data_IF_786346310013
#
_entry.id   IF_786346310013
#
_cell.length_a   1.000
_cell.length_b   1.000
_cell.length_c   1.000
_cell.angle_alpha   90.00
_cell.angle_beta   90.00
_cell.angle_gamma   90.00
#
_symmetry.space_group_name_H-M   'P 1'
#
loop_
_entity.id
_entity.type
_entity.pdbx_description
1 polymer ?
#
# COMPACT_ATOMS: atom_id res chain seq x y z
N UNK A 1 12.95 -19.06 1.31
CA UNK A 1 11.83 -19.16 1.46
C UNK A 1 10.75 -17.95 0.65
N UNK A 2 11.62 -16.45 0.97
CA UNK A 2 11.62 -15.54 0.60
C UNK A 2 11.87 -15.72 -1.10
N UNK A 3 11.08 -16.04 -2.37
CA UNK A 3 11.28 -15.79 -3.28
C UNK A 3 10.68 -15.08 -4.38
N UNK A 4 11.29 -14.33 -5.29
CA UNK A 4 10.26 -13.65 -6.59
C UNK A 4 10.76 -13.84 -7.62
N UNK A 5 9.64 -14.49 -8.21
CA UNK A 5 9.80 -15.53 -9.81
C UNK A 5 9.42 -14.31 -10.65
N UNK A 6 9.97 -13.56 -11.44
CA UNK A 6 9.33 -13.26 -12.87
C UNK A 6 8.44 -14.24 -13.82
N UNK A 7 7.46 -14.36 -13.93
CA UNK A 7 6.77 -15.40 -15.11
C UNK A 7 7.25 -14.37 -16.34
N UNK A 8 6.65 -13.78 -16.81
CA UNK A 8 6.85 -12.76 -18.07
C UNK A 8 6.29 -11.34 -17.78
N UNK A 9 6.87 -10.41 -18.83
CA UNK A 9 7.15 -9.33 -18.80
C UNK A 9 6.38 -8.34 -20.01
N UNK A 10 6.59 -7.47 -19.95
CA UNK A 10 5.95 -6.63 -21.29
C UNK A 10 6.44 -4.99 -21.21
N UNK A 11 7.86 -5.03 -21.78
CA UNK A 11 8.24 -3.43 -21.41
C UNK A 11 9.22 -3.49 -19.72
N UNK A 12 8.66 -2.64 -18.99
CA UNK A 12 9.04 -2.25 -17.50
C UNK A 12 7.60 -3.73 -16.72
N UNK A 13 6.11 -3.67 -17.14
CA UNK A 13 5.43 -4.27 -16.47
C UNK A 13 6.24 -5.57 -16.55
N UNK A 14 5.72 -6.40 -15.00
CA UNK A 14 6.02 -7.63 -14.97
C UNK A 14 4.85 -8.40 -14.35
N UNK A 15 4.66 -9.36 -14.50
CA UNK A 15 4.02 -10.89 -13.67
C UNK A 15 4.91 -11.55 -13.19
N UNK A 16 4.50 -11.34 -12.55
CA UNK A 16 5.25 -12.52 -11.02
C UNK A 16 4.61 -13.51 -9.94
N UNK A 17 5.72 -13.84 -9.29
CA UNK A 17 4.55 -14.46 -7.68
C UNK A 17 5.75 -14.44 -6.81
N UNK A 18 5.73 -13.59 -5.62
CA UNK A 18 6.00 -13.63 -4.43
C UNK A 18 6.01 -14.84 -3.63
N UNK A 19 7.38 -15.45 -3.01
CA UNK A 19 6.45 -16.72 -2.07
C UNK A 19 6.43 -15.76 -0.67
N UNK A 20 5.57 -16.16 0.51
CA UNK A 20 5.92 -16.04 1.72
C UNK A 20 5.30 -17.16 2.53
N UNK A 21 5.83 -17.41 4.06
CA UNK A 21 5.60 -18.55 4.83
C UNK A 21 4.08 -18.37 5.13
N UNK A 22 2.97 -17.91 4.58
CA UNK A 22 2.13 -17.75 4.70
C UNK A 22 1.23 -17.70 3.37
N UNK A 23 1.42 -17.72 2.48
CA UNK A 23 1.28 -18.03 1.24
C UNK A 23 1.90 -17.45 -0.31
N UNK A 24 1.44 -17.68 -1.35
CA UNK A 24 1.92 -16.42 -2.66
C UNK A 24 1.21 -15.53 -2.81
N UNK A 25 2.02 -14.65 -3.66
CA UNK A 25 1.14 -13.33 -3.93
C UNK A 25 1.41 -13.09 -5.30
N UNK A 26 0.72 -13.23 -5.89
CA UNK A 26 0.66 -13.19 -7.24
C UNK A 26 0.65 -11.36 -8.45
N UNK A 27 1.90 -11.25 -8.40
CA UNK A 27 2.55 -9.80 -8.77
C UNK A 27 1.64 -9.31 -10.28
N UNK A 28 1.64 -8.07 -10.69
CA UNK A 28 1.24 -7.08 -9.54
C UNK A 28 0.24 -6.97 -8.51
N UNK A 29 0.28 -6.91 -7.43
CA UNK A 29 -0.86 -7.06 -7.10
C UNK A 29 -1.31 -5.46 -5.52
N UNK A 30 -2.64 -5.72 -5.60
CA UNK A 30 -3.34 -4.52 -4.46
C UNK A 30 -3.19 -5.44 -2.99
N UNK A 31 -3.16 -4.34 -2.53
CA UNK A 31 -3.40 -4.71 -0.84
C UNK A 31 -3.78 -4.15 0.10
N UNK A 32 -5.03 -4.95 0.05
CA UNK A 32 -6.12 -3.72 1.32
C UNK A 32 -5.65 -3.53 2.88
N UNK A 33 -5.61 -2.50 2.92
CA UNK A 33 -4.86 -1.73 4.18
C UNK A 33 -6.17 -2.32 5.39
N UNK A 34 -4.95 -2.51 6.52
CA UNK A 34 -6.03 -3.61 7.66
C UNK A 34 -5.08 -2.49 8.78
N UNK A 35 -5.53 -0.98 9.10
CA UNK A 35 -5.56 -0.01 9.95
C UNK A 35 -5.11 -0.99 11.14
N UNK A 36 -6.32 -1.28 12.42
CA UNK A 36 -6.43 -2.01 13.13
C UNK A 36 -6.32 -3.04 13.44
N UNK A 37 -5.59 -3.97 12.82
CA UNK A 37 -5.95 -5.37 12.62
C UNK A 37 -7.23 -5.90 11.69
N UNK A 38 -7.89 -4.82 10.91
CA UNK A 38 -8.99 -5.51 10.44
C UNK A 38 -9.11 -4.38 8.72
N UNK A 39 -9.19 -4.82 7.66
CA UNK A 39 -10.07 -3.78 6.79
C UNK A 39 -11.31 -3.27 6.87
N UNK A 40 -11.18 -2.22 6.85
CA UNK A 40 -12.23 -1.29 7.91
C UNK A 40 -13.91 -1.77 7.26
N UNK A 41 -14.56 -2.44 7.60
CA UNK A 41 -15.74 -2.52 7.26
C UNK A 41 -16.17 -4.14 6.39
N UNK A 42 -14.96 -5.10 6.10
CA UNK A 42 -14.75 -6.40 6.26
C UNK A 42 -14.57 -7.42 6.93
N UNK A 43 -15.14 -8.61 6.64
CA UNK A 43 -14.30 -9.45 7.20
C UNK A 43 -13.59 -10.12 6.46
N UNK A 44 -11.99 -10.42 6.60
CA UNK A 44 -11.12 -11.34 6.29
C UNK A 44 -11.35 -12.37 4.54
N UNK A 45 -12.01 -13.42 5.58
CA UNK A 45 -13.26 -14.35 4.48
C UNK A 45 -13.69 -13.28 2.72
N UNK A 46 -14.08 -12.25 3.20
CA UNK A 46 -14.95 -11.53 2.28
C UNK A 46 -13.60 -10.94 1.36
N UNK A 47 -12.63 -10.26 2.33
CA UNK A 47 -10.97 -9.52 1.66
C UNK A 47 -10.53 -11.02 0.93
N UNK A 48 -10.57 -12.33 1.33
CA UNK A 48 -9.75 -13.46 0.26
C UNK A 48 -10.71 -13.49 -0.86
N UNK A 49 -12.04 -13.57 -0.62
CA UNK A 49 -12.83 -13.79 -1.55
C UNK A 49 -13.03 -12.83 -2.96
N UNK A 50 -12.30 -11.44 -2.72
CA UNK A 50 -11.99 -10.05 -3.71
C UNK A 50 -11.06 -10.62 -3.96
N UNK A 51 -10.26 -11.37 -4.34
CA UNK A 51 -8.72 -11.69 -4.79
C UNK A 51 -7.92 -11.09 -3.94
N UNK A 52 -7.74 -10.57 -3.02
CA UNK A 52 -6.77 -9.78 -2.30
C UNK A 52 -5.57 -11.23 -1.56
N UNK A 53 -4.50 -11.45 -2.21
CA UNK A 53 -3.78 -13.15 -1.60
C UNK A 53 -2.79 -12.03 -0.42
N UNK A 54 -2.77 -10.72 -0.16
CA UNK A 54 -1.43 -10.04 0.79
C UNK A 54 -2.65 -8.67 1.36
N UNK A 55 -2.65 -8.37 2.70
CA UNK A 55 -2.66 -7.64 3.01
C UNK A 55 -1.88 -6.32 3.77
N UNK A 56 -1.86 -5.48 3.85
CA UNK A 56 -0.94 -4.42 4.57
C UNK A 56 -1.93 -4.01 6.06
N UNK A 57 -1.06 -4.12 7.51
CA UNK A 57 -1.53 -3.70 8.71
C UNK A 57 -0.40 -2.85 8.62
N UNK A 58 -1.02 -1.67 9.75
CA UNK A 58 -0.55 -0.28 10.58
C UNK A 58 0.09 -0.64 11.74
N UNK A 59 1.53 -0.87 11.80
CA UNK A 59 2.35 -1.00 12.72
C UNK A 59 2.30 0.30 14.23
N UNK A 60 2.18 1.34 13.56
CA UNK A 60 1.65 2.97 14.67
C UNK A 60 0.02 2.49 15.18
N UNK A 61 -0.87 2.61 14.41
CA UNK A 61 -2.02 1.95 15.00
C UNK A 61 -2.16 0.74 16.32
N UNK A 62 -1.44 -0.29 15.45
CA UNK A 62 -1.71 -1.55 16.06
C UNK A 62 -0.62 -1.87 17.82
N UNK A 63 0.63 -0.69 17.37
CA UNK A 63 1.49 -0.47 18.85
C UNK A 63 0.45 0.60 19.70
N UNK A 64 0.15 1.38 19.39
CA UNK A 64 -0.95 2.47 20.45
C UNK A 64 -2.02 1.35 20.63
N UNK A 65 -2.50 0.96 19.83
CA UNK A 65 -4.28 -0.09 20.23
C UNK A 65 -3.84 -1.17 19.14
N UNK A 66 -4.64 -2.44 19.94
CA UNK A 66 -4.40 -3.15 21.60
C UNK A 66 -2.63 -2.97 22.06
N UNK A 67 -1.94 -2.73 21.11
CA UNK A 67 -0.39 -2.66 21.53
C UNK A 67 -0.26 -3.99 21.12
N UNK A 68 0.95 -4.59 20.53
CA UNK A 68 1.57 -5.19 19.71
C UNK A 68 1.85 -6.59 20.81
N UNK A 69 2.56 -6.47 21.86
CA UNK A 69 2.57 -7.17 23.24
C UNK A 69 1.10 -8.13 23.34
N UNK A 70 0.41 -7.59 22.94
CA UNK A 70 -1.45 -7.96 23.52
C UNK A 70 -1.55 -9.04 22.30
N UNK A 71 -1.34 -8.21 21.14
CA UNK A 71 -1.27 -9.28 19.68
C UNK A 71 -1.19 -10.33 19.74
N UNK A 72 0.82 -10.35 19.97
CA UNK A 72 1.07 -11.71 20.25
C UNK A 72 0.60 -12.56 21.29
N UNK A 73 0.45 -12.07 22.46
CA UNK A 73 -0.46 -12.75 23.33
C UNK A 73 -1.80 -13.79 23.43
N UNK A 74 -2.28 -12.86 22.11
CA UNK A 74 -3.23 -13.30 21.13
C UNK A 74 -3.38 -14.61 20.34
N UNK A 75 -2.08 -14.52 20.11
CA UNK A 75 -1.82 -15.66 18.91
C UNK A 75 -0.65 -15.04 17.13
N UNK A 76 -0.59 -13.77 17.59
CA UNK A 76 0.36 -12.94 16.38
C UNK A 76 -0.90 -12.25 15.91
N UNK A 77 -0.51 -11.97 15.03
CA UNK A 77 -1.12 -10.52 14.17
C UNK A 77 -2.73 -12.01 12.66
N UNK A 78 -1.99 -12.53 12.24
CA UNK A 78 -2.98 -13.63 11.84
C UNK A 78 -3.91 -13.99 12.33
N UNK A 79 -3.20 -14.32 13.33
CA UNK A 79 -4.57 -15.13 14.14
C UNK A 79 -5.39 -14.23 14.80
N UNK A 80 -4.85 -12.81 15.35
CA UNK A 80 -5.90 -11.55 15.93
C UNK A 80 -6.50 -11.31 14.73
N UNK A 81 -6.72 -11.17 13.80
CA UNK A 81 -7.16 -10.77 12.57
C UNK A 81 -7.92 -11.81 11.91
N UNK A 82 -7.68 -13.62 11.94
CA UNK A 82 -8.32 -13.98 11.55
C UNK A 82 -7.73 -13.91 9.52
N UNK A 83 -6.92 -14.02 9.42
CA UNK A 83 -6.51 -13.66 8.02
C UNK A 83 -4.99 -14.86 7.97
N UNK A 84 -5.53 -15.83 7.21
CA UNK A 84 -3.77 -17.06 7.17
C UNK A 84 -3.58 -16.96 5.87
N UNK A 85 -3.37 -15.36 5.34
CA UNK A 85 -2.52 -14.77 4.02
C UNK A 85 -1.45 -13.94 4.34
N UNK A 86 -0.24 -13.80 3.54
CA UNK A 86 0.49 -12.93 3.73
C UNK A 86 -0.07 -11.61 4.28
N UNK A 87 1.02 -10.89 5.07
CA UNK A 87 0.93 -10.37 5.72
C UNK A 87 2.40 -9.01 5.61
N UNK A 88 1.59 -7.68 4.83
CA UNK A 88 3.00 -6.68 5.21
C UNK A 88 2.67 -5.62 6.27
N UNK A 89 3.61 -5.23 7.02
CA UNK A 89 3.37 -4.27 8.30
C UNK A 89 4.23 -3.07 7.78
N UNK A 90 3.71 -2.40 7.99
CA UNK A 90 4.45 -0.93 7.14
C UNK A 90 5.10 -0.37 9.05
N UNK A 91 6.29 0.46 8.80
CA UNK A 91 7.18 0.96 9.97
C UNK A 91 6.95 1.87 11.14
N UNK A 92 5.26 2.43 10.04
CA UNK A 92 4.74 3.78 11.08
C UNK A 92 4.95 4.86 11.19
N UNK A 93 6.19 4.81 10.19
CA UNK A 93 7.28 6.11 10.13
C UNK A 93 5.99 7.29 9.20
N UNK A 94 5.83 7.47 7.83
CA UNK A 94 4.97 7.89 7.50
C UNK A 94 3.93 8.64 8.60
N UNK A 95 3.43 7.36 9.31
CA UNK A 95 2.19 8.05 10.29
C UNK A 95 2.33 9.08 11.31
N UNK A 96 3.63 8.96 11.83
CA UNK A 96 4.57 9.57 12.96
C UNK A 96 4.80 10.94 12.17
N UNK A 97 5.09 10.85 10.90
CA UNK A 97 5.42 12.14 10.42
C UNK A 97 4.20 13.04 9.46
N UNK A 98 3.07 12.68 9.71
CA UNK A 98 1.83 13.06 9.01
C UNK A 98 1.62 13.75 10.15
N UNK A 99 1.71 13.79 11.69
CA UNK A 99 1.78 14.23 12.47
C UNK A 99 2.24 15.17 13.10
N UNK A 100 3.26 16.42 11.91
CA UNK A 100 4.04 17.06 12.01
C UNK A 100 4.01 18.64 13.43
N UNK A 101 2.33 18.54 14.09
CA UNK A 101 3.04 19.32 14.88
C UNK A 101 2.94 18.61 16.78
N UNK A 102 2.70 17.24 16.49
CA UNK A 102 3.23 16.51 17.86
C UNK A 102 4.15 15.56 17.60
N UNK A 103 5.44 15.63 16.91
CA UNK A 103 6.90 15.02 16.83
C UNK A 103 7.70 15.99 16.94
N UNK A 104 8.76 15.55 17.59
CA UNK A 104 9.98 15.62 17.82
C UNK A 104 11.11 14.95 17.01
N UNK A 105 12.00 15.13 16.21
CA UNK A 105 13.00 14.21 15.20
C UNK A 105 14.31 14.54 15.87
N UNK A 106 14.71 13.50 15.69
CA UNK A 106 16.38 12.95 16.51
C UNK A 106 17.12 12.27 15.36
N UNK A 107 18.27 12.09 15.54
CA UNK A 107 19.22 11.88 14.74
C UNK A 107 18.91 10.19 14.98
N UNK A 108 18.76 9.77 16.14
CA UNK A 108 18.57 8.14 16.14
C UNK A 108 17.07 7.65 16.89
N UNK A 109 16.25 8.67 16.70
CA UNK A 109 14.62 7.80 17.20
C UNK A 109 13.99 9.28 16.92
N UNK A 110 11.97 8.74 16.84
CA UNK A 110 10.99 9.98 16.59
C UNK A 110 10.54 9.80 18.02
N UNK A 111 10.30 10.67 18.41
CA UNK A 111 9.37 10.95 19.67
C UNK A 111 7.74 11.54 19.08
N UNK A 112 7.15 11.44 19.50
CA UNK A 112 5.67 11.69 19.55
C UNK A 112 4.39 11.61 20.41
N UNK A 113 3.52 12.12 20.45
CA UNK A 113 2.06 11.74 21.12
C UNK A 113 1.27 10.96 20.22
N UNK A 114 0.86 10.22 21.32
CA UNK A 114 -0.19 9.27 20.76
C UNK A 114 -1.93 10.15 20.39
N UNK A 115 -2.10 9.79 19.65
CA UNK A 115 -3.51 10.81 18.84
C UNK A 115 -4.65 10.57 19.47
N UNK A 116 -4.58 8.87 20.37
CA UNK A 116 -5.82 8.21 21.07
C UNK A 116 -6.26 9.21 22.75
N UNK A 117 -4.58 9.38 23.10
CA UNK A 117 -4.91 10.21 24.68
C UNK A 117 -4.19 11.17 25.08
N UNK A 118 -3.12 11.32 24.02
CA UNK A 118 -1.71 12.37 24.32
C UNK A 118 -0.85 12.06 25.23
N UNK A 119 -0.59 10.41 25.24
CA UNK A 119 0.94 9.69 26.04
C UNK A 119 1.75 9.65 24.92
N UNK A 120 2.89 10.24 25.48
CA UNK A 120 4.34 10.22 24.93
C UNK A 120 4.75 8.56 24.50
N UNK A 121 5.09 8.95 23.10
CA UNK A 121 5.94 7.52 22.65
C UNK A 121 6.81 7.76 21.96
N UNK A 122 7.80 6.59 21.77
CA UNK A 122 9.35 7.04 20.54
C UNK A 122 9.38 5.58 19.87
N UNK A 123 9.62 5.91 19.01
CA UNK A 123 10.13 4.81 17.97
C UNK A 123 12.04 5.02 17.28
N UNK A 124 12.27 4.25 17.99
CA UNK A 124 13.76 3.87 17.40
C UNK A 124 13.55 3.08 16.17
N UNK A 125 14.42 2.66 15.07
CA UNK A 125 14.97 1.95 14.06
C UNK A 125 14.51 -0.11 14.77
N UNK A 126 15.35 0.01 15.94
CA UNK A 126 15.23 -1.47 16.57
C UNK A 126 14.29 -1.50 17.25
N UNK A 127 13.63 -0.69 17.94
CA UNK A 127 12.19 -0.97 19.11
C UNK A 127 10.68 -1.35 17.17
N UNK A 128 10.68 -0.44 16.54
CA UNK A 128 10.05 -0.63 15.11
C UNK A 128 10.21 -1.96 14.70
N UNK A 129 11.33 -2.74 14.44
CA UNK A 129 11.43 -4.25 14.13
C UNK A 129 11.32 -4.56 15.48
N UNK A 130 11.34 -4.77 16.42
CA UNK A 130 10.88 -5.68 17.63
C UNK A 130 8.99 -5.29 17.40
N UNK A 131 8.48 -4.33 17.23
CA UNK A 131 7.37 -4.31 17.21
C UNK A 131 6.86 -5.44 16.00
N UNK A 132 7.46 -5.20 14.84
CA UNK A 132 6.70 -6.04 13.93
C UNK A 132 7.31 -7.34 13.67
N UNK A 133 8.50 -7.76 14.25
CA UNK A 133 8.63 -9.03 14.70
C UNK A 133 7.65 -9.62 15.91
N UNK A 134 7.19 -9.09 16.78
CA UNK A 134 6.29 -9.27 17.30
C UNK A 134 4.89 -9.52 16.98
N UNK A 135 4.29 -8.40 16.14
CA UNK A 135 2.84 -8.61 15.70
C UNK A 135 3.08 -10.26 14.54
N UNK A 136 4.09 -10.47 13.97
CA UNK A 136 4.57 -11.76 13.43
C UNK A 136 4.00 -11.55 11.54
N UNK A 137 4.33 -10.25 11.25
CA UNK A 137 4.17 -9.98 9.55
C UNK A 137 4.88 -10.71 8.60
N UNK A 138 4.62 -11.38 7.61
CA UNK A 138 5.82 -11.80 6.70
C UNK A 138 6.99 -10.90 6.10
N UNK A 139 6.14 -9.89 5.70
CA UNK A 139 7.05 -8.57 5.41
C UNK A 139 7.30 -7.35 6.08
N UNK A 140 8.19 -7.13 6.79
CA UNK A 140 8.32 -5.90 8.02
C UNK A 140 8.77 -4.85 6.68
N UNK A 141 8.58 -3.41 7.32
CA UNK A 141 9.27 -2.32 6.65
C UNK A 141 10.54 -2.12 7.59
N UNK A 142 11.68 -1.25 7.01
CA UNK A 142 12.49 -0.41 8.01
C UNK A 142 12.12 1.05 7.92
N UNK A 143 12.60 1.45 9.20
CA UNK A 143 11.82 2.84 9.83
C UNK A 143 12.62 3.49 9.01
N UNK A 144 11.92 4.78 8.03
CA UNK A 144 12.63 5.43 7.22
C UNK A 144 12.02 7.25 7.90
N UNK A 145 12.68 7.62 7.30
CA UNK A 145 11.91 9.21 7.03
C UNK A 145 11.97 9.60 6.00
N UNK A 146 10.34 10.09 5.81
CA UNK A 146 9.53 10.92 4.92
C UNK A 146 9.24 12.37 4.93
N UNK A 147 10.33 12.80 4.33
CA UNK A 147 10.45 14.32 3.89
C UNK A 147 8.95 14.74 3.20
N UNK A 148 8.35 15.66 3.27
CA UNK A 148 6.99 16.75 2.43
C UNK A 148 7.36 16.67 1.62
N UNK A 149 6.17 16.81 0.11
CA UNK A 149 6.79 17.11 -1.24
C UNK A 149 7.19 18.51 -1.10
N UNK A 150 7.98 18.84 -2.11
CA UNK A 150 8.63 20.00 -2.08
C UNK A 150 9.95 20.52 -1.39
N UNK A 151 10.28 19.35 -0.15
CA UNK A 151 10.99 19.79 0.44
C UNK A 151 12.07 19.92 -0.41
N UNK A 152 13.49 21.01 0.37
CA UNK A 152 14.67 21.30 -0.36
C UNK A 152 15.75 20.16 -0.37
N UNK A 153 16.44 20.25 -1.87
CA UNK A 153 16.88 19.24 -2.22
C UNK A 153 18.12 18.72 -0.87
N UNK A 154 18.62 19.96 -0.12
CA UNK A 154 19.74 19.76 0.73
C UNK A 154 19.18 19.08 1.97
N UNK A 155 17.82 18.96 2.42
CA UNK A 155 17.02 18.79 3.66
C UNK A 155 16.45 16.58 3.49
N UNK A 156 16.35 17.18 2.07
CA UNK A 156 16.36 15.39 1.07
C UNK A 156 17.07 14.79 1.52
N UNK A 157 18.76 15.08 1.03
CA UNK A 157 19.74 14.63 1.22
C UNK A 157 20.26 14.24 2.57
N UNK A 158 19.91 15.45 3.75
CA UNK A 158 20.58 14.85 4.86
C UNK A 158 18.86 13.83 5.22
N UNK A 159 17.87 13.53 5.03
CA UNK A 159 16.74 12.68 4.84
C UNK A 159 17.22 11.66 4.90
N UNK A 160 17.77 11.02 3.56
CA UNK A 160 18.41 9.48 2.97
C UNK A 160 19.53 9.65 3.62
N UNK A 161 20.72 9.92 4.09
CA UNK A 161 21.79 10.04 5.04
C UNK A 161 21.19 9.27 6.34
N UNK A 162 20.02 9.81 7.34
CA UNK A 162 19.52 9.12 8.22
C UNK A 162 18.65 8.18 8.56
N UNK A 163 17.76 8.08 6.70
CA UNK A 163 17.24 6.87 6.46
C UNK A 163 18.20 5.93 6.27
N UNK A 164 19.38 5.76 5.21
CA UNK A 164 20.37 4.50 5.98
C UNK A 164 21.46 4.58 6.81
N UNK A 165 21.40 5.58 7.86
CA UNK A 165 21.85 5.06 9.25
C UNK A 165 20.68 4.23 10.29
N UNK A 166 19.34 4.58 9.95
CA UNK A 166 18.35 3.68 10.82
C UNK A 166 18.18 2.64 9.94
N UNK A 167 18.19 2.34 8.64
CA UNK A 167 18.14 0.79 7.53
C UNK A 167 19.38 -0.01 8.51
N UNK A 168 20.57 0.54 8.49
CA UNK A 168 21.36 0.06 9.08
C UNK A 168 21.61 -1.01 10.79
N UNK A 169 20.55 0.08 11.06
CA UNK A 169 19.93 -0.20 12.48
C UNK A 169 19.21 -1.82 12.53
N UNK A 170 17.95 -1.05 11.59
CA UNK A 170 16.91 -2.04 11.73
C UNK A 170 17.55 -3.35 10.97
N UNK A 171 18.45 -3.32 10.39
CA UNK A 171 19.40 -4.82 9.54
C UNK A 171 19.78 -5.03 11.29
N UNK A 172 20.64 -4.81 11.43
CA UNK A 172 21.45 -5.20 12.59
C UNK A 172 20.22 -5.91 13.25
N UNK A 173 19.42 -5.06 13.81
CA UNK A 173 17.96 -5.60 15.12
C UNK A 173 17.78 -7.09 14.39
N UNK A 174 17.25 -7.13 13.40
CA UNK A 174 16.55 -8.02 12.79
C UNK A 174 17.33 -9.25 12.37
N UNK A 175 18.92 -9.13 12.39
CA UNK A 175 19.89 -10.25 12.19
C UNK A 175 19.99 -10.94 13.50
N UNK A 176 20.01 -9.95 14.50
CA UNK A 176 20.05 -10.77 15.91
C UNK A 176 19.00 -11.45 16.35
N UNK A 177 17.85 -10.69 16.24
CA UNK A 177 16.57 -11.56 16.38
C UNK A 177 16.59 -13.01 15.59
N UNK A 178 16.74 -13.11 14.30
CA UNK A 178 16.90 -14.05 13.93
C UNK A 178 17.83 -14.81 14.30
N UNK A 179 19.23 -14.57 14.36
CA UNK A 179 19.95 -15.83 15.14
C UNK A 179 19.71 -16.05 16.49
N UNK A 180 18.91 -15.66 17.28
CA UNK A 180 18.06 -16.28 18.42
C UNK A 180 16.97 -17.14 18.34
N UNK A 181 16.49 -17.08 17.33
CA UNK A 181 15.61 -18.16 16.98
C UNK A 181 13.96 -17.85 17.29
N UNK A 182 13.72 -16.59 18.02
CA UNK A 182 12.88 -16.45 19.07
C UNK A 182 11.72 -15.55 18.12
N UNK A 183 11.49 -15.76 16.92
CA UNK A 183 10.17 -14.67 16.18
C UNK A 183 10.17 -15.73 14.72
N UNK A 184 8.89 -15.51 14.35
CA UNK A 184 8.32 -16.47 12.92
C UNK A 184 9.68 -15.33 11.97
N UNK A 185 9.62 -16.37 10.95
CA UNK A 185 10.25 -16.11 9.65
C UNK A 185 9.64 -15.05 9.17
N UNK A 186 9.97 -13.85 8.82
CA UNK A 186 10.19 -12.83 7.87
C UNK A 186 11.00 -11.77 7.14
N UNK A 187 10.80 -10.90 6.66
CA UNK A 187 11.77 -10.41 5.79
C UNK A 187 11.60 -8.81 5.56
N UNK A 188 12.72 -8.45 5.50
CA UNK A 188 12.67 -6.45 5.84
C UNK A 188 13.10 -5.97 4.86
N UNK A 189 11.98 -5.23 4.49
CA UNK A 189 12.04 -4.26 3.20
C UNK A 189 12.70 -2.84 3.78
N UNK A 190 13.86 -2.78 2.46
CA UNK A 190 13.94 -1.02 3.04
C UNK A 190 13.03 -0.05 2.72
N UNK A 191 13.17 1.39 2.97
CA UNK A 191 11.88 2.36 1.65
C UNK A 191 13.00 3.30 1.60
N UNK A 192 12.84 3.33 -0.28
CA UNK A 192 13.52 4.27 -0.88
C UNK A 192 12.93 5.55 -0.64
N UNK A 193 13.79 6.67 -0.76
CA UNK A 193 13.66 7.81 -0.32
C UNK A 193 14.34 8.79 -1.36
N UNK A 194 14.25 10.22 -1.27
CA UNK A 194 14.61 10.72 -2.63
C UNK A 194 13.95 11.86 -2.89
N UNK A 195 12.73 12.10 -2.70
CA UNK A 195 11.53 13.27 -2.87
C UNK A 195 11.47 12.83 -4.48
N UNK A 196 11.47 14.12 -5.58
CA UNK A 196 10.96 14.13 -6.80
C UNK A 196 12.28 14.44 -7.15
N UNK A 197 13.97 14.28 -6.75
CA UNK A 197 15.07 14.32 -6.97
C UNK A 197 16.14 13.10 -7.36
N UNK A 198 16.20 13.19 -9.06
CA UNK A 198 16.67 11.68 -9.57
C UNK A 198 18.17 11.63 -8.75
N UNK A 199 19.01 12.44 -8.96
CA UNK A 199 20.12 12.14 -8.36
C UNK A 199 20.37 11.52 -6.84
N UNK A 200 19.36 12.15 -6.21
CA UNK A 200 19.17 11.58 -4.47
C UNK A 200 18.26 10.33 -4.56
N UNK A 201 17.53 9.77 -5.66
CA UNK A 201 16.89 8.60 -5.69
C UNK A 201 17.97 7.65 -6.31
N UNK A 202 18.88 7.81 -7.40
CA UNK A 202 19.69 6.77 -7.90
C UNK A 202 20.88 6.20 -6.68
N UNK A 203 21.26 7.60 -5.92
CA UNK A 203 22.24 6.86 -4.87
C UNK A 203 22.11 6.52 -3.62
N UNK A 204 20.31 6.81 -3.28
CA UNK A 204 19.74 5.74 -2.19
C UNK A 204 19.66 4.25 -2.58
N UNK A 205 19.25 4.01 -3.73
CA UNK A 205 18.82 2.89 -4.49
C UNK A 205 20.42 2.20 -4.24
N UNK A 206 21.46 2.67 -4.75
CA UNK A 206 22.75 2.13 -4.65
C UNK A 206 23.36 1.76 -3.44
N UNK A 207 22.91 2.68 -2.38
CA UNK A 207 23.65 2.68 -1.09
C UNK A 207 22.50 1.47 -0.54
N UNK A 208 21.37 1.20 -0.72
CA UNK A 208 20.95 -0.22 0.18
C UNK A 208 21.20 -1.04 -0.59
N UNK A 209 21.84 -0.95 -2.09
CA UNK A 209 22.23 -2.34 -2.37
C UNK A 209 23.70 -2.47 -2.00
N UNK A 210 24.57 -1.76 -1.48
CA UNK A 210 26.04 -2.42 -1.17
C UNK A 210 25.72 -2.54 0.48
N UNK A 211 24.66 -2.03 1.19
CA UNK A 211 24.40 -2.76 2.61
C UNK A 211 23.87 -3.98 2.72
N UNK A 212 23.19 -4.52 1.43
CA UNK A 212 22.45 -6.12 1.46
C UNK A 212 21.77 -6.74 0.49
N UNK A 213 21.62 -7.85 0.22
CA UNK A 213 21.03 -8.24 -0.98
C UNK A 213 19.23 -8.19 -0.25
N UNK A 214 18.96 -7.35 -0.71
CA UNK A 214 17.62 -7.26 -0.18
C UNK A 214 16.49 -8.01 -0.78
N UNK A 215 15.70 -8.58 -0.12
CA UNK A 215 14.61 -9.86 -0.75
C UNK A 215 13.26 -9.17 -1.61
N UNK A 216 13.59 -7.50 -1.35
CA UNK A 216 12.45 -6.87 -2.07
C UNK A 216 12.68 -5.09 -1.31
N UNK A 217 11.51 -4.51 -2.34
CA UNK A 217 12.38 -2.53 -2.04
C UNK A 217 10.82 -2.01 -1.83
N UNK A 218 10.84 -1.17 -0.92
CA UNK A 218 9.54 -0.05 -0.59
C UNK A 218 10.32 0.96 -1.48
N UNK A 219 9.50 1.50 -1.82
CA UNK A 219 9.15 3.12 -2.60
C UNK A 219 8.29 3.98 -2.11
N UNK A 220 8.85 4.88 -1.23
CA UNK A 220 8.42 6.01 -0.65
C UNK A 220 8.71 7.26 -0.56
N UNK A 221 7.96 8.32 -0.15
CA UNK A 221 7.89 9.71 -0.61
C UNK A 221 7.22 9.89 -1.94
N UNK A 222 6.67 9.01 -2.30
CA UNK A 222 5.56 9.46 -3.45
C UNK A 222 4.55 9.47 -2.74
N UNK A 223 3.75 10.12 -3.63
CA UNK A 223 2.14 10.53 -3.71
C UNK A 223 1.49 10.97 -2.49
N UNK A 224 2.91 12.03 -2.02
CA UNK A 224 2.78 12.93 -0.63
C UNK A 224 2.01 14.36 -1.42
N UNK A 225 2.10 14.71 -2.77
CA UNK A 225 1.78 16.52 -3.05
C UNK A 225 2.63 16.20 -4.26
N UNK A 226 3.21 15.79 -4.51
CA UNK A 226 4.18 15.61 -6.16
C UNK A 226 3.41 15.53 -7.29
N UNK A 227 3.63 16.22 -8.49
CA UNK A 227 3.32 16.54 -9.85
C UNK A 227 3.25 14.77 -10.12
N UNK A 228 1.66 13.84 -10.75
CA UNK A 228 2.09 12.96 -11.53
C UNK A 228 3.03 12.63 -12.07
N UNK A 229 3.68 13.76 -12.91
CA UNK A 229 4.56 13.02 -14.14
C UNK A 229 5.87 13.41 -13.48
N UNK A 230 6.34 14.04 -12.40
CA UNK A 230 7.16 14.03 -11.28
C UNK A 230 7.49 12.53 -10.66
N UNK A 231 6.19 11.84 -10.13
CA UNK A 231 6.05 10.52 -9.32
C UNK A 231 6.80 9.22 -10.67
N UNK A 232 5.89 9.93 -12.07
CA UNK A 232 6.39 8.71 -13.25
C UNK A 232 7.34 8.53 -13.84
N UNK A 233 8.38 9.57 -13.30
CA UNK A 233 9.67 10.04 -13.90
C UNK A 233 10.04 9.41 -12.96
N UNK A 234 9.89 9.59 -11.63
CA UNK A 234 11.28 8.77 -10.60
C UNK A 234 10.68 7.07 -10.59
N UNK A 235 9.52 7.07 -10.90
CA UNK A 235 9.66 5.54 -11.16
C UNK A 235 9.98 5.25 -12.52
N UNK A 236 10.13 5.67 -13.42
CA UNK A 236 10.86 5.51 -14.51
C UNK A 236 12.63 5.12 -14.55
N UNK A 237 12.86 6.22 -14.20
CA UNK A 237 14.18 6.30 -13.31
C UNK A 237 14.31 5.09 -12.25
N UNK A 238 13.59 4.24 -11.32
CA UNK A 238 14.17 3.60 -9.96
C UNK A 238 14.10 2.18 -11.13
N UNK A 239 13.32 2.32 -11.98
CA UNK A 239 13.52 0.42 -13.11
C UNK A 239 14.01 0.37 -13.37
N UNK A 240 15.43 1.16 -13.91
CA UNK A 240 16.61 0.94 -14.14
C UNK A 240 18.16 0.88 -12.93
N UNK A 241 17.80 1.33 -11.78
CA UNK A 241 18.50 1.01 -10.54
C UNK A 241 18.40 -0.29 -9.76
N UNK A 242 17.24 -0.98 -9.75
CA UNK A 242 16.87 -1.68 -8.69
C UNK A 242 16.55 -2.83 -9.61
N UNK A 243 17.20 -4.10 -8.50
CA UNK A 243 16.79 -5.17 -9.00
C UNK A 243 15.96 -5.84 -9.85
N UNK A 244 15.78 -6.59 -10.99
CA UNK A 244 14.34 -7.11 -11.64
C UNK A 244 14.08 -7.95 -11.01
N UNK A 245 14.96 -9.02 -10.37
CA UNK A 245 14.39 -10.53 -9.58
C UNK A 245 13.91 -10.24 -8.75
N UNK A 246 13.38 -8.85 -7.84
CA UNK A 246 13.16 -8.47 -6.34
C UNK A 246 11.90 -7.67 -6.87
N UNK A 247 10.51 -8.05 -5.59
CA UNK A 247 9.45 -7.00 -5.78
C UNK A 247 9.46 -5.62 -5.49
N UNK A 248 9.32 -4.86 -6.54
CA UNK A 248 9.32 -3.23 -5.98
C UNK A 248 7.24 -2.97 -5.46
N UNK A 249 7.60 -2.39 -4.02
CA UNK A 249 5.96 -2.02 -3.47
C UNK A 249 6.13 -0.76 -3.42
N UNK A 250 5.13 0.17 -4.33
CA UNK A 250 4.79 1.46 -4.50
C UNK A 250 3.45 1.61 -2.99
N UNK A 251 4.37 2.55 -2.27
CA UNK A 251 3.72 2.86 -1.01
C UNK A 251 3.13 4.25 -1.13
N UNK A 252 1.59 3.84 -0.41
CA UNK A 252 0.55 4.39 -0.06
C UNK A 252 -0.09 5.14 -1.66
N UNK A 253 -0.11 4.38 -3.13
CA UNK A 253 -0.65 4.52 -4.29
C UNK A 253 -1.66 3.45 -4.29
N UNK A 254 -2.62 3.91 -4.74
CA UNK A 254 -4.03 3.37 -4.73
C UNK A 254 -5.27 3.70 -6.01
N UNK A 255 -5.39 4.80 -6.39
CA UNK A 255 -5.63 4.98 -7.55
C UNK A 255 -6.38 4.43 -8.71
N UNK A 256 -7.02 3.94 -9.06
CA UNK A 256 -7.20 3.30 -10.19
C UNK A 256 -6.01 3.22 -11.44
N UNK A 257 -6.10 4.60 -12.18
CA UNK A 257 -4.92 4.95 -13.31
C UNK A 257 -3.58 4.81 -12.50
N UNK A 258 -3.53 5.43 -11.56
CA UNK A 258 -1.86 5.45 -10.71
C UNK A 258 -1.43 3.56 -10.60
N UNK A 259 -2.42 2.83 -10.39
CA UNK A 259 -2.10 1.39 -10.41
C UNK A 259 -1.53 1.21 -11.51
N UNK A 260 -2.24 1.71 -12.66
CA UNK A 260 -1.48 1.28 -14.06
C UNK A 260 -0.55 1.55 -14.47
N UNK A 261 -0.44 2.97 -14.15
CA UNK A 261 0.50 3.75 -14.87
C UNK A 261 2.40 2.81 -13.70
N UNK A 262 1.64 2.61 -13.02
CA UNK A 262 2.91 2.46 -12.10
C UNK A 262 3.30 1.07 -12.25
N UNK A 263 2.22 -0.03 -12.43
CA UNK A 263 2.52 -1.09 -13.59
C UNK A 263 3.33 -0.85 -14.34
N UNK A 264 2.72 -0.38 -15.11
CA UNK A 264 3.57 0.37 -16.68
C UNK A 264 5.02 -0.06 -16.23
N UNK A 265 5.10 0.62 -15.01
CA UNK A 265 6.93 1.70 -14.83
C UNK A 265 7.51 0.38 -13.79
N UNK A 266 6.92 -0.85 -13.68
CA UNK A 266 7.14 -1.67 -12.89
C UNK A 266 6.84 -2.11 -11.48
N UNK A 267 6.10 -1.44 -11.09
CA UNK A 267 5.96 -1.44 -9.66
C UNK A 267 4.96 -3.01 -9.39
N UNK A 268 5.29 -3.55 -8.48
CA UNK A 268 4.55 -5.33 -8.12
C UNK A 268 3.58 -4.69 -7.04
N UNK A 269 3.70 -4.42 -6.29
CA UNK A 269 3.43 -4.22 -4.52
C UNK A 269 2.71 -2.72 -4.77
N UNK A 270 1.22 -2.99 -4.48
CA UNK A 270 0.65 -1.66 -4.40
C UNK A 270 -0.07 -1.17 -3.00
N UNK A 271 -0.55 -0.33 -2.04
CA UNK A 271 -1.50 -0.23 -0.74
C UNK A 271 -2.31 1.15 -0.96
N UNK A 272 -3.61 1.26 -0.47
CA UNK A 272 -4.20 2.59 -0.29
C UNK A 272 -5.10 2.23 0.25
N UNK A 273 -5.06 3.30 1.50
CA UNK A 273 -6.67 3.68 2.18
C UNK A 273 -7.88 3.68 1.37
N UNK A 274 -7.74 4.35 0.19
CA UNK A 274 -8.45 5.00 -0.95
C UNK A 274 -9.80 4.44 -1.02
N UNK A 275 -9.75 2.91 -1.37
CA UNK A 275 -10.83 2.05 -1.36
C UNK A 275 -12.05 2.29 -0.76
N UNK A 276 -11.53 1.99 0.57
CA UNK A 276 -12.17 2.12 2.03
C UNK A 276 -13.09 3.67 2.53
N UNK A 277 -11.79 4.56 2.32
CA UNK A 277 -11.69 5.85 2.95
C UNK A 277 -12.90 6.50 2.11
N UNK A 278 -13.21 6.28 0.53
CA UNK A 278 -14.08 7.04 -0.45
C UNK A 278 -15.56 6.05 -0.68
N UNK A 279 -15.63 4.95 -0.26
CA UNK A 279 -16.38 3.98 0.23
C UNK A 279 -17.14 4.89 1.20
N UNK A 280 -16.59 5.17 2.28
CA UNK A 280 -17.28 6.03 3.90
C UNK A 280 -17.52 7.15 3.15
N UNK A 281 -17.28 7.67 2.26
CA UNK A 281 -17.83 8.98 1.53
C UNK A 281 -18.59 9.14 1.07
N UNK A 282 -19.13 7.58 0.22
CA UNK A 282 -20.45 7.58 -0.47
C UNK A 282 -19.42 7.41 -2.30
N UNK A 283 -18.49 7.60 -2.50
CA UNK A 283 -17.49 7.66 -3.85
C UNK A 283 -17.33 5.68 -4.19
N UNK A 284 -17.74 5.66 -5.35
CA UNK A 284 -17.32 4.48 -6.00
C UNK A 284 -16.22 4.54 -7.11
N UNK A 285 -15.70 3.66 -7.81
CA UNK A 285 -14.98 3.71 -9.03
C UNK A 285 -15.49 2.37 -10.41
N UNK A 286 -15.92 3.05 -11.06
CA UNK A 286 -16.65 2.13 -12.08
C UNK A 286 -15.83 2.29 -13.41
N UNK A 287 -16.07 1.19 -14.15
CA UNK A 287 -14.92 1.05 -15.37
C UNK A 287 -15.38 2.03 -16.65
N UNK A 288 -16.94 2.49 -16.38
CA UNK A 288 -17.44 3.28 -17.55
C UNK A 288 -17.58 4.36 -17.31
N UNK A 289 -18.15 4.97 -16.09
CA UNK A 289 -18.22 6.21 -15.48
C UNK A 289 -17.23 7.30 -14.71
N UNK A 290 -16.02 6.17 -14.46
CA UNK A 290 -15.06 6.95 -13.53
C UNK A 290 -15.40 6.66 -12.07
N UNK A 291 -14.91 7.46 -11.16
CA UNK A 291 -15.07 7.72 -9.76
C UNK A 291 -16.82 8.48 -10.25
N UNK A 292 -17.55 7.84 -9.24
CA UNK A 292 -19.00 8.23 -8.87
C UNK A 292 -18.67 8.60 -7.62
N UNK A 293 -19.79 9.41 -7.29
CA UNK A 293 -20.87 10.11 -6.45
C UNK A 293 -22.08 9.57 -6.07
N UNK A 294 -22.03 8.68 -5.16
CA UNK A 294 -23.82 8.38 -5.35
C UNK A 294 -25.09 9.09 -4.30
N UNK A 295 -23.94 9.80 -3.80
CA UNK A 295 -24.91 11.25 -3.41
C UNK A 295 -26.00 11.89 -4.65
N UNK A 296 -25.21 11.52 -6.06
CA UNK A 296 -25.43 12.65 -6.65
C UNK A 296 -27.20 12.27 -7.03
N UNK A 297 -28.30 13.41 -7.11
CA UNK A 297 -29.18 12.97 -7.86
C UNK A 297 -30.22 12.09 -8.93
N UNK A 298 -28.89 12.15 -9.73
CA UNK A 298 -29.21 11.02 -10.83
C UNK A 298 -29.26 10.04 -10.95
N UNK A 299 -28.76 9.23 -9.71
CA UNK A 299 -28.76 7.51 -9.39
C UNK A 299 -29.98 7.75 -8.61
N UNK A 300 -30.79 8.79 -8.06
CA UNK A 300 -32.15 8.28 -7.50
C UNK A 300 -33.01 6.99 -7.98
N UNK A 301 -33.05 6.43 -8.84
CA UNK A 301 -34.06 5.89 -9.95
C UNK A 301 -33.33 5.03 -10.89
N UNK A 302 -31.71 4.72 -10.39
CA UNK A 302 -31.03 4.28 -11.44
C UNK A 302 -30.66 2.43 -11.07
N UNK A 303 -31.90 1.86 -11.54
CA UNK A 303 -31.71 0.24 -11.65
C UNK A 303 -30.33 -0.59 -11.88
N UNK A 304 -30.12 -0.34 -12.15
CA UNK A 304 -28.70 -0.35 -12.99
C UNK A 304 -27.58 -1.30 -12.00
N UNK A 305 -26.56 -1.87 -12.02
CA UNK A 305 -25.80 -1.94 -10.77
C UNK A 305 -24.74 -1.25 -10.97
N UNK A 306 -23.84 -0.93 -9.59
CA UNK A 306 -22.76 -0.04 -9.35
C UNK A 306 -22.55 -0.36 -10.65
N UNK A 307 -22.10 -0.78 -11.45
CA UNK A 307 -20.45 -1.20 -12.28
C UNK A 307 -21.13 -2.10 -12.97
N UNK A 308 -21.16 -2.78 -14.59
CA UNK A 308 -21.98 -3.55 -15.40
C UNK A 308 -20.26 -4.70 -15.70
N UNK A 309 -19.43 -4.09 -15.60
CA UNK A 309 -18.25 -5.09 -15.53
C UNK A 309 -17.85 -5.71 -14.14
N UNK A 310 -18.30 -5.64 -12.98
CA UNK A 310 -17.88 -5.79 -11.91
C UNK A 310 -18.24 -7.35 -11.53
N UNK A 311 -17.82 -8.15 -10.89
CA UNK A 311 -18.10 -9.36 -10.52
C UNK A 311 -18.48 -9.57 -8.76
N UNK A 312 -18.27 -8.67 -8.05
CA UNK A 312 -18.87 -7.87 -6.69
C UNK A 312 -20.00 -8.37 -6.42
N UNK A 313 -20.04 -9.16 -4.96
CA UNK A 313 -21.18 -9.10 -4.26
C UNK A 313 -22.43 -7.59 -4.28
N UNK A 314 -21.43 -6.70 -4.47
CA UNK A 314 -22.80 -5.43 -4.06
C UNK A 314 -23.20 -5.36 -6.08
N UNK A 315 -22.34 -5.08 -6.73
CA UNK A 315 -22.76 -5.19 -8.01
C UNK A 315 -23.65 -6.45 -8.67
N UNK A 316 -23.69 -7.57 -7.94
CA UNK A 316 -24.85 -8.67 -8.12
C UNK A 316 -26.14 -8.54 -7.36
N UNK A 317 -26.19 -8.11 -6.48
CA UNK A 317 -27.80 -8.07 -5.95
C UNK A 317 -27.78 -6.59 -5.64
N UNK A 318 -27.35 -5.19 -5.78
CA UNK A 318 -28.03 -4.05 -5.18
C UNK A 318 -27.79 -3.15 -6.56
N UNK A 319 -28.78 -2.36 -6.77
CA UNK A 319 -28.55 -1.38 -7.69
C UNK A 319 -28.38 -0.44 -7.37
N UNK A 320 -27.84 0.55 -8.62
CA UNK A 320 -27.49 2.33 -8.21
C UNK A 320 -28.40 3.08 -7.30
N UNK A 321 -29.74 3.21 -7.18
CA UNK A 321 -31.26 3.80 -6.50
C UNK A 321 -31.11 2.90 -5.24
N UNK A 322 -30.65 2.04 -4.66
CA UNK A 322 -30.66 1.17 -3.22
C UNK A 322 -29.25 1.80 -2.50
N UNK A 323 -28.43 1.66 -3.60
CA UNK A 323 -27.22 2.25 -2.77
C UNK A 323 -26.98 3.66 -2.91
N UNK A 324 -27.29 4.35 -3.34
CA UNK A 324 -27.61 5.45 -3.46
C UNK A 324 -28.82 6.12 -1.92
N UNK A 325 -30.07 5.82 -2.02
CA UNK A 325 -30.74 5.52 -0.74
C UNK A 325 -29.75 5.41 0.78
N UNK A 326 -29.50 4.08 0.95
CA UNK A 326 -28.15 3.84 1.78
C UNK A 326 -27.59 5.00 1.88
N UNK A 327 -26.43 5.56 1.16
CA UNK A 327 -25.57 6.49 1.12
C UNK A 327 -25.99 8.07 1.86
N UNK A 328 -26.75 8.61 1.21
CA UNK A 328 -27.77 9.36 1.57
C UNK A 328 -28.41 9.02 3.18
N UNK A 329 -28.87 8.12 3.52
CA UNK A 329 -29.15 7.70 5.13
C UNK A 329 -28.26 7.68 5.90
N UNK A 330 -27.03 7.40 5.49
CA UNK A 330 -25.84 7.55 6.13
C UNK A 330 -25.96 5.77 6.56
N UNK A 331 -26.57 4.98 6.20
CA UNK A 331 -26.61 3.35 6.92
C UNK A 331 -25.39 2.97 6.59
N UNK A 332 -24.90 1.99 7.57
CA UNK A 332 -23.57 1.34 7.55
C UNK A 332 -23.06 0.36 6.66
N UNK A 333 -24.61 -0.32 5.97
CA UNK A 333 -24.88 -1.13 4.99
C UNK A 333 -23.87 -0.60 4.09
N UNK A 334 -24.08 1.12 3.46
CA UNK A 334 -23.64 1.32 2.53
C UNK A 334 -22.22 1.70 2.20
N UNK A 335 -21.60 1.71 3.76
CA UNK A 335 -19.91 1.73 3.90
C UNK A 335 -19.48 0.37 3.41
N UNK A 336 -19.92 -0.37 4.05
CA UNK A 336 -19.69 -2.17 3.35
C UNK A 336 -19.72 -2.17 2.18
N UNK A 337 -20.82 -2.40 1.30
CA UNK A 337 -21.04 -2.78 -0.13
C UNK A 337 -20.63 -1.78 -0.79
N UNK A 338 -20.18 0.16 -0.65
CA UNK A 338 -19.09 0.66 -1.57
C UNK A 338 -17.89 -0.66 -0.82
N UNK A 339 -17.02 -0.35 0.12
CA UNK A 339 -15.96 -1.33 -0.01
C UNK A 339 -15.19 -2.45 -0.62
N UNK A 340 -16.61 -3.24 -0.31
CA UNK A 340 -16.68 -4.33 -1.38
C UNK A 340 -16.14 -4.19 -2.70
N UNK A 341 -17.15 -3.35 -3.05
CA UNK A 341 -16.68 -3.00 -4.71
C UNK A 341 -15.65 -2.26 -4.72
N UNK A 342 -15.21 -1.31 -4.28
CA UNK A 342 -14.10 -0.44 -4.82
C UNK A 342 -12.71 -1.66 -4.24
N UNK A 343 -12.57 -2.06 -2.84
CA UNK A 343 -11.72 -3.11 -3.14
C UNK A 343 -11.77 -4.43 -4.22
N UNK A 344 -12.86 -4.64 -4.78
CA UNK A 344 -13.28 -5.55 -5.85
C UNK A 344 -12.61 -4.82 -7.11
N UNK A 345 -12.41 -4.15 -7.53
CA UNK A 345 -12.39 -2.91 -8.41
C UNK A 345 -10.97 -3.04 -8.75
N UNK A 346 -9.66 -2.89 -7.75
CA UNK A 346 -8.48 -2.46 -7.85
C UNK A 346 -7.92 -3.79 -7.95
N UNK A 347 -8.27 -4.92 -7.10
CA UNK A 347 -7.90 -6.23 -7.28
C UNK A 347 -8.18 -6.88 -8.53
N UNK A 348 -9.35 -6.98 -8.97
CA UNK A 348 -9.33 -7.23 -10.53
C UNK A 348 -8.56 -6.74 -11.59
N UNK A 349 -8.13 -5.47 -11.50
CA UNK A 349 -7.53 -4.37 -12.34
C UNK A 349 -6.17 -4.65 -12.04
N UNK A 350 -5.80 -5.70 -10.80
CA UNK A 350 -4.55 -6.34 -10.69
C UNK A 350 -4.48 -8.04 -11.38
N UNK A 351 -5.57 -7.93 -11.77
CA UNK A 351 -5.82 -9.19 -12.39
C UNK A 351 -5.89 -9.75 -13.56
N UNK A 352 -6.44 -8.34 -13.89
CA UNK A 352 -6.70 -8.20 -15.82
C UNK A 352 -5.22 -7.27 -16.27
N UNK A 353 -4.07 -6.81 -15.72
CA UNK A 353 -3.11 -6.61 -15.62
C UNK A 353 -1.97 -7.48 -16.00
N UNK A 354 -1.96 -8.59 -14.62
CA UNK A 354 -1.43 -9.69 -14.76
C UNK A 354 -1.98 -10.52 -16.17
N UNK A 355 -2.91 -11.10 -16.45
CA UNK A 355 -3.43 -11.53 -17.40
C UNK A 355 -3.03 -10.63 -19.06
N UNK A 356 -3.33 -9.63 -18.86
CA UNK A 356 -2.59 -8.86 -20.02
C UNK A 356 -1.09 -8.77 -20.30
N UNK A 357 -0.20 -8.58 -19.27
CA UNK A 357 1.01 -8.86 -19.27
C UNK A 357 1.38 -10.34 -19.75
N UNK A 358 1.03 -11.28 -19.35
CA UNK A 358 0.92 -12.69 -20.12
C UNK A 358 0.96 -13.25 -21.34
N UNK A 359 -0.24 -12.10 -21.81
CA UNK A 359 -0.17 -11.83 -23.49
C UNK A 359 0.51 -11.11 -24.12
N UNK A 360 1.40 -9.89 -23.70
CA UNK A 360 2.11 -9.40 -24.39
C UNK A 360 0.76 -8.04 -24.80
N UNK A 361 -0.07 -7.76 -24.16
CA UNK A 361 -1.22 -6.95 -24.52
C UNK A 361 -1.42 -5.99 -23.43
N UNK A 362 -0.48 -5.75 -22.50
CA UNK A 362 -0.90 -4.78 -21.20
C UNK A 362 -0.27 -3.24 -22.06
N UNK A 363 0.47 -3.06 -22.45
CA UNK A 363 1.40 -2.01 -23.10
C UNK A 363 -0.44 -0.92 -23.93
N UNK A 364 -0.98 -1.98 -24.34
CA UNK A 364 -1.78 -1.02 -25.74
C UNK A 364 -3.37 -1.21 -24.88
N UNK A 365 -3.77 -2.46 -23.88
CA UNK A 365 -5.14 -2.38 -22.94
C UNK A 365 -4.50 -1.66 -22.23
N UNK A 366 -3.57 -1.20 -21.45
CA UNK A 366 -3.69 0.05 -20.56
C UNK A 366 -3.84 1.45 -20.69
N UNK A 367 -3.32 2.00 -22.24
CA UNK A 367 -3.21 3.21 -22.42
C UNK A 367 -4.63 3.60 -22.91
N UNK A 368 -5.34 2.04 -23.72
CA UNK A 368 -6.67 2.36 -23.96
C UNK A 368 -8.10 2.40 -22.70
N UNK A 369 -7.60 1.43 -21.91
CA UNK A 369 -8.18 1.64 -20.20
C UNK A 369 -8.07 3.17 -19.42
N UNK A 370 -7.07 3.31 -19.89
CA UNK A 370 -6.34 4.90 -18.98
C UNK A 370 -7.41 6.52 -19.91
N UNK A 371 -7.50 6.74 -21.18
CA UNK A 371 -7.65 6.91 -22.20
C UNK A 371 -9.27 7.10 -21.79
N UNK A 372 -9.99 6.08 -21.71
CA UNK A 372 -11.28 5.87 -21.42
C UNK A 372 -11.83 6.63 -20.32
N UNK A 373 -10.97 5.67 -19.03
CA UNK A 373 -11.10 5.96 -17.60
C UNK A 373 -10.93 7.73 -17.49
N UNK A 374 -9.99 8.26 -17.79
CA UNK A 374 -9.62 9.60 -17.52
C UNK A 374 -10.52 10.86 -18.71
N UNK A 375 -11.16 9.73 -19.59
CA UNK A 375 -11.94 10.84 -20.50
C UNK A 375 -13.70 10.68 -19.67
N UNK A 376 -13.98 10.06 -18.71
CA UNK A 376 -15.75 9.92 -18.45
C UNK A 376 -15.67 10.94 -17.09
N UNK A 377 -14.65 12.06 -17.02
CA UNK A 377 -14.84 12.72 -15.57
C UNK A 377 -14.56 12.39 -14.65
N UNK A 378 -13.51 11.06 -14.78
CA UNK A 378 -12.49 11.05 -13.48
C UNK A 378 -12.10 12.35 -13.06
N UNK A 379 -12.35 13.58 -12.21
CA UNK A 379 -12.08 14.62 -11.70
C UNK A 379 -10.91 14.09 -11.55
N UNK A 380 -9.56 14.93 -11.90
CA UNK A 380 -8.51 14.86 -11.16
C UNK A 380 -8.42 15.56 -10.18
N UNK A 381 -9.04 15.51 -8.29
CA UNK A 381 -8.95 15.91 -7.81
C UNK A 381 -7.58 16.24 -7.27
N UNK A 382 -6.95 17.29 -7.25
CA UNK A 382 -5.40 17.16 -7.24
C UNK A 382 -5.79 17.34 -5.51
N UNK A 383 -5.14 16.13 -5.47
CA UNK A 383 -4.93 15.32 -3.96
C UNK A 383 -3.98 15.59 -3.35
N UNK A 384 -3.89 17.10 -1.96
CA UNK A 384 -3.75 17.17 -1.17
C UNK A 384 -3.87 16.45 -0.06
#
# INVERSE_FOLDING_TARGET
>A
MFDFKIHSTEGAARRGKFSTPHGEVQTPAFMPVGTLGTVKGLIMDEVSALGAEMVLANTYHLYLRPGHELVHDLGGLHEFMRWDGPILTDSGGYQVFSLAKIRDLYEDRVEFQSHIDGSKHEFTPESVVDIQRTLGADVIMALDECPPAGADHSYVSVSNIRTIKWLERCRARFQELEERGESPQQTLFPVLQGNIYDDLRREHARQFMEIEDWTGYGIGGLSVGESKDDMWRVLELLHDELPMNRPRYLMGVGYPDDLLEAVARGCDLFDCVAPTRNARHGAAWTSQEGQVNLKMARFREDTRPLDTECDCYTCSCYDRAYLRHLVVASEWLAVRLLSIHNLRFLTALSEESRRRIDEGTFRSWSQEWLERYRGSGAQLTDHI
#
